data_IF_225808250257
#
_entry.id   IF_225808250257
#
_cell.length_a   1.000
_cell.length_b   1.000
_cell.length_c   1.000
_cell.angle_alpha   90.00
_cell.angle_beta   90.00
_cell.angle_gamma   90.00
#
_symmetry.space_group_name_H-M   'P 1'
#
loop_
_entity.id
_entity.type
_entity.pdbx_description
1 polymer ?
2 polymer ?
3 non-polymer ?
4 water ?
#
loop_
_entity_poly.entity_id
_entity_poly.type
_entity_poly.pdbx_seq_one_letter_code
_entity_poly.pdbx_strand_id
2 'polyribonucleotide' 'GU' ?
#
# COMPACT_ATOMS: atom_id res chain seq x y z
N UNK A 1 12.40 -24.14 -13.19
CA UNK A 1 11.08 -23.81 -12.66
C UNK A 1 11.10 -22.51 -11.87
N UNK A 2 11.89 -22.47 -10.80
CA UNK A 2 12.09 -21.20 -10.09
C UNK A 2 12.71 -20.19 -11.04
N UNK A 3 12.23 -18.96 -10.96
CA UNK A 3 12.76 -17.87 -11.77
C UNK A 3 12.56 -16.56 -11.00
N UNK A 4 13.66 -15.86 -10.68
CA UNK A 4 13.55 -14.66 -9.83
C UNK A 4 12.79 -13.52 -10.47
N UNK A 5 12.41 -13.62 -11.73
CA UNK A 5 11.63 -12.57 -12.37
C UNK A 5 10.14 -12.86 -12.42
N UNK A 6 9.73 -14.07 -12.05
CA UNK A 6 8.32 -14.41 -11.97
C UNK A 6 7.60 -13.58 -10.90
N UNK A 7 6.28 -13.42 -11.08
CA UNK A 7 5.46 -12.54 -10.25
C UNK A 7 4.45 -13.37 -9.46
N UNK A 8 4.33 -13.07 -8.16
CA UNK A 8 3.34 -13.71 -7.29
C UNK A 8 2.16 -12.76 -7.12
N UNK A 9 0.99 -13.21 -7.58
CA UNK A 9 -0.27 -12.51 -7.45
C UNK A 9 -1.08 -13.14 -6.33
N UNK A 10 -1.63 -12.31 -5.43
CA UNK A 10 -2.35 -12.84 -4.28
C UNK A 10 -3.61 -12.01 -4.05
N UNK A 11 -4.66 -12.69 -3.58
CA UNK A 11 -5.87 -12.03 -3.13
C UNK A 11 -6.39 -12.71 -1.87
N UNK A 12 -6.78 -11.91 -0.88
CA UNK A 12 -7.28 -12.40 0.39
C UNK A 12 -8.71 -11.94 0.60
N UNK A 13 -9.41 -12.67 1.46
CA UNK A 13 -10.63 -12.18 2.08
C UNK A 13 -10.41 -12.15 3.58
N UNK A 14 -11.00 -11.15 4.23
CA UNK A 14 -10.82 -10.90 5.64
C UNK A 14 -12.18 -10.73 6.30
N UNK A 15 -12.22 -10.90 7.62
CA UNK A 15 -13.44 -10.63 8.39
C UNK A 15 -13.69 -9.14 8.62
N UNK A 16 -12.78 -8.27 8.20
CA UNK A 16 -12.91 -6.85 8.47
C UNK A 16 -11.68 -6.13 7.95
N UNK A 17 -11.66 -4.81 8.15
CA UNK A 17 -10.67 -3.94 7.52
C UNK A 17 -9.42 -3.69 8.37
N UNK A 18 -9.40 -4.14 9.62
CA UNK A 18 -8.30 -3.87 10.52
C UNK A 18 -7.32 -5.05 10.51
N UNK A 19 -6.11 -4.91 9.94
CA UNK A 19 -5.21 -6.08 9.88
C UNK A 19 -4.82 -6.64 11.24
N UNK A 20 -4.88 -5.84 12.30
CA UNK A 20 -4.50 -6.33 13.61
C UNK A 20 -5.64 -6.95 14.40
N UNK A 21 -6.88 -6.53 14.18
CA UNK A 21 -8.02 -7.03 14.94
C UNK A 21 -8.84 -8.07 14.18
N UNK A 22 -8.84 -8.03 12.85
CA UNK A 22 -9.58 -8.99 12.05
C UNK A 22 -8.62 -10.08 11.57
N UNK A 23 -9.15 -11.06 10.84
CA UNK A 23 -8.36 -12.22 10.43
C UNK A 23 -8.61 -12.51 8.96
N UNK A 24 -7.76 -13.37 8.40
CA UNK A 24 -7.87 -13.85 7.03
C UNK A 24 -8.81 -15.05 7.00
N UNK A 25 -9.74 -15.06 6.04
CA UNK A 25 -10.63 -16.20 5.87
C UNK A 25 -10.51 -16.88 4.52
N UNK A 26 -9.91 -16.25 3.51
CA UNK A 26 -9.65 -16.93 2.26
C UNK A 26 -8.36 -16.39 1.66
N UNK A 27 -7.67 -17.26 0.91
CA UNK A 27 -6.49 -16.84 0.15
C UNK A 27 -6.43 -17.64 -1.14
N UNK A 28 -5.83 -17.03 -2.17
CA UNK A 28 -5.55 -17.68 -3.44
C UNK A 28 -4.33 -17.00 -4.06
N UNK A 29 -3.59 -17.73 -4.89
CA UNK A 29 -2.42 -17.18 -5.55
C UNK A 29 -2.39 -17.62 -7.01
N UNK A 30 -1.71 -16.83 -7.83
CA UNK A 30 -1.38 -17.17 -9.21
C UNK A 30 0.03 -16.64 -9.49
N UNK A 31 0.82 -17.41 -10.24
CA UNK A 31 2.16 -17.00 -10.66
C UNK A 31 2.16 -16.72 -12.15
N UNK A 32 2.60 -15.53 -12.53
CA UNK A 32 2.87 -15.21 -13.93
C UNK A 32 4.38 -15.02 -14.13
N UNK A 33 4.78 -14.90 -15.39
CA UNK A 33 6.12 -14.45 -15.70
C UNK A 33 6.14 -12.93 -15.65
N UNK A 34 7.29 -12.33 -16.01
CA UNK A 34 7.41 -10.89 -15.90
C UNK A 34 6.63 -10.15 -16.98
N UNK A 35 6.18 -10.85 -18.01
CA UNK A 35 5.33 -10.29 -19.04
C UNK A 35 3.87 -10.71 -18.89
N UNK A 36 3.47 -11.12 -17.69
CA UNK A 36 2.07 -11.31 -17.30
C UNK A 36 1.43 -12.57 -17.88
N UNK A 37 2.24 -13.51 -18.37
CA UNK A 37 1.69 -14.79 -18.85
C UNK A 37 1.58 -15.77 -17.68
N UNK A 38 0.40 -16.36 -17.53
CA UNK A 38 0.12 -17.22 -16.38
C UNK A 38 0.93 -18.50 -16.47
N UNK A 39 1.71 -18.78 -15.43
CA UNK A 39 2.48 -20.01 -15.29
C UNK A 39 1.71 -21.09 -14.53
N UNK A 40 1.08 -20.74 -13.41
CA UNK A 40 0.43 -21.74 -12.59
C UNK A 40 -0.54 -21.04 -11.64
N UNK A 41 -1.68 -21.69 -11.40
CA UNK A 41 -2.64 -21.19 -10.43
C UNK A 41 -2.45 -21.92 -9.10
N UNK A 42 -2.45 -21.17 -8.01
CA UNK A 42 -2.23 -21.73 -6.71
C UNK A 42 -3.52 -22.23 -6.10
N UNK A 43 -3.45 -22.78 -4.89
CA UNK A 43 -4.65 -23.27 -4.22
C UNK A 43 -5.50 -22.13 -3.67
N UNK A 44 -6.81 -22.34 -3.73
CA UNK A 44 -7.80 -21.46 -3.13
C UNK A 44 -8.17 -22.07 -1.79
N UNK A 45 -7.89 -21.37 -0.70
CA UNK A 45 -8.04 -21.95 0.63
C UNK A 45 -8.96 -21.10 1.47
N UNK A 46 -10.02 -21.72 2.00
CA UNK A 46 -10.84 -21.14 3.04
C UNK A 46 -10.25 -21.55 4.38
N UNK A 47 -10.05 -20.57 5.25
CA UNK A 47 -9.34 -20.74 6.50
C UNK A 47 -10.37 -20.80 7.63
N UNK A 48 -10.38 -21.90 8.38
CA UNK A 48 -11.34 -22.04 9.47
C UNK A 48 -11.17 -20.95 10.51
N UNK A 49 -12.29 -20.45 11.02
CA UNK A 49 -12.32 -19.48 12.09
C UNK A 49 -13.46 -19.83 13.03
N UNK A 50 -13.32 -19.54 14.33
CA UNK A 50 -14.41 -19.87 15.28
C UNK A 50 -15.69 -19.11 14.94
N UNK A 51 -16.80 -19.69 15.39
CA UNK A 51 -18.11 -19.16 15.02
C UNK A 51 -18.32 -17.75 15.55
N UNK A 52 -17.78 -17.43 16.72
CA UNK A 52 -17.95 -16.07 17.24
C UNK A 52 -17.24 -15.04 16.36
N UNK A 53 -16.17 -15.43 15.66
CA UNK A 53 -15.53 -14.51 14.74
C UNK A 53 -16.44 -14.24 13.55
N UNK A 54 -17.05 -15.30 13.01
CA UNK A 54 -18.01 -15.12 11.92
C UNK A 54 -19.21 -14.29 12.35
N UNK A 55 -19.72 -14.55 13.56
CA UNK A 55 -20.87 -13.82 14.06
C UNK A 55 -20.53 -12.36 14.31
N UNK A 56 -19.28 -12.06 14.66
CA UNK A 56 -18.90 -10.69 14.95
C UNK A 56 -18.63 -9.80 13.76
N UNK A 57 -18.74 -10.31 12.54
CA UNK A 57 -18.45 -9.48 11.37
C UNK A 57 -19.51 -8.40 11.20
N UNK A 58 -19.10 -7.27 10.62
CA UNK A 58 -20.05 -6.18 10.46
C UNK A 58 -21.09 -6.55 9.38
N UNK A 59 -21.98 -5.61 9.11
CA UNK A 59 -23.13 -5.95 8.27
C UNK A 59 -22.71 -6.22 6.83
N UNK A 60 -21.73 -5.47 6.33
CA UNK A 60 -21.28 -5.68 4.96
C UNK A 60 -20.60 -7.04 4.79
N UNK A 61 -19.69 -7.37 5.70
CA UNK A 61 -18.97 -8.64 5.64
C UNK A 61 -19.90 -9.82 5.90
N UNK A 62 -20.86 -9.65 6.80
CA UNK A 62 -21.82 -10.71 7.06
C UNK A 62 -22.61 -11.06 5.81
N UNK A 63 -23.12 -10.04 5.11
CA UNK A 63 -23.89 -10.28 3.90
C UNK A 63 -23.01 -10.83 2.78
N UNK A 64 -21.85 -10.21 2.58
CA UNK A 64 -21.02 -10.56 1.42
C UNK A 64 -20.43 -11.96 1.55
N UNK A 65 -19.82 -12.28 2.69
CA UNK A 65 -19.28 -13.62 2.88
C UNK A 65 -20.39 -14.65 3.07
N UNK A 66 -21.56 -14.23 3.56
CA UNK A 66 -22.71 -15.12 3.58
C UNK A 66 -23.09 -15.57 2.19
N UNK A 67 -23.44 -14.63 1.31
CA UNK A 67 -24.01 -15.01 0.02
C UNK A 67 -22.96 -15.50 -0.97
N UNK A 68 -21.67 -15.27 -0.72
CA UNK A 68 -20.66 -15.85 -1.60
C UNK A 68 -20.43 -17.33 -1.30
N UNK A 69 -20.92 -17.82 -0.16
CA UNK A 69 -20.61 -19.14 0.34
C UNK A 69 -19.36 -19.23 1.19
N UNK A 70 -18.63 -18.12 1.39
CA UNK A 70 -17.36 -18.21 2.12
C UNK A 70 -17.59 -18.50 3.60
N UNK A 71 -18.62 -17.88 4.19
CA UNK A 71 -18.92 -18.12 5.60
C UNK A 71 -19.10 -19.61 5.88
N UNK A 72 -19.90 -20.28 5.06
CA UNK A 72 -20.09 -21.72 5.23
C UNK A 72 -18.79 -22.49 4.97
N UNK A 73 -18.03 -22.09 3.95
CA UNK A 73 -16.74 -22.72 3.69
C UNK A 73 -15.77 -22.53 4.88
N UNK A 74 -15.79 -21.37 5.52
CA UNK A 74 -14.95 -21.13 6.69
C UNK A 74 -15.35 -22.06 7.84
N UNK A 75 -16.66 -22.14 8.11
CA UNK A 75 -17.14 -23.01 9.18
C UNK A 75 -16.77 -24.47 8.92
N UNK A 76 -16.88 -24.90 7.66
CA UNK A 76 -16.59 -26.29 7.30
C UNK A 76 -15.10 -26.57 7.13
N UNK A 77 -14.27 -25.56 6.91
CA UNK A 77 -12.87 -25.82 6.65
C UNK A 77 -12.21 -26.41 7.90
N UNK A 78 -11.27 -27.33 7.69
CA UNK A 78 -10.37 -27.76 8.76
C UNK A 78 -8.95 -27.27 8.54
N UNK A 79 -8.75 -26.24 7.72
CA UNK A 79 -7.42 -25.70 7.42
C UNK A 79 -7.22 -24.46 8.27
N UNK A 80 -6.21 -24.52 9.15
CA UNK A 80 -5.88 -23.38 9.99
C UNK A 80 -5.11 -22.33 9.21
N UNK A 81 -4.95 -21.17 9.82
CA UNK A 81 -4.16 -20.11 9.21
C UNK A 81 -2.76 -20.61 8.87
N UNK A 82 -2.14 -21.33 9.81
CA UNK A 82 -0.76 -21.75 9.57
C UNK A 82 -0.70 -22.82 8.49
N UNK A 83 -1.69 -23.73 8.44
CA UNK A 83 -1.71 -24.73 7.38
C UNK A 83 -1.94 -24.10 6.01
N UNK A 84 -2.79 -23.07 5.94
CA UNK A 84 -3.02 -22.38 4.68
C UNK A 84 -1.75 -21.68 4.21
N UNK A 85 -1.04 -21.04 5.13
CA UNK A 85 0.23 -20.39 4.82
C UNK A 85 1.23 -21.40 4.28
N UNK A 86 1.35 -22.55 4.94
CA UNK A 86 2.32 -23.56 4.51
C UNK A 86 1.94 -24.14 3.16
N UNK A 87 0.64 -24.37 2.93
CA UNK A 87 0.20 -24.91 1.66
C UNK A 87 0.51 -23.93 0.52
N UNK A 88 0.32 -22.63 0.77
CA UNK A 88 0.60 -21.64 -0.25
C UNK A 88 2.09 -21.53 -0.51
N UNK A 89 2.90 -21.53 0.54
CA UNK A 89 4.35 -21.46 0.37
C UNK A 89 4.86 -22.67 -0.39
N UNK A 90 4.28 -23.85 -0.14
CA UNK A 90 4.74 -25.06 -0.83
C UNK A 90 4.49 -24.95 -2.32
N UNK A 91 3.40 -24.28 -2.71
CA UNK A 91 3.14 -24.03 -4.12
C UNK A 91 4.11 -22.99 -4.68
N UNK A 92 4.22 -21.84 -4.02
CA UNK A 92 5.02 -20.73 -4.55
C UNK A 92 6.50 -21.11 -4.69
N UNK A 93 7.00 -21.94 -3.79
CA UNK A 93 8.41 -22.33 -3.79
C UNK A 93 8.80 -23.03 -5.10
N UNK A 94 7.83 -23.65 -5.77
CA UNK A 94 8.14 -24.32 -7.02
C UNK A 94 8.39 -23.34 -8.16
N UNK A 95 8.01 -22.06 -8.00
CA UNK A 95 7.95 -21.16 -9.15
C UNK A 95 8.75 -19.88 -8.99
N UNK A 96 8.96 -19.43 -7.75
CA UNK A 96 9.59 -18.14 -7.47
C UNK A 96 10.52 -18.31 -6.27
N UNK A 97 11.78 -17.89 -6.35
CA UNK A 97 12.64 -17.98 -5.18
C UNK A 97 12.28 -16.92 -4.14
N UNK A 98 12.77 -17.15 -2.91
CA UNK A 98 12.52 -16.26 -1.80
C UNK A 98 12.99 -14.83 -2.12
N UNK A 99 12.21 -13.83 -1.69
CA UNK A 99 12.52 -12.41 -1.76
C UNK A 99 12.57 -11.83 -3.18
N UNK A 100 12.19 -12.58 -4.21
CA UNK A 100 12.31 -12.11 -5.58
C UNK A 100 11.13 -11.26 -6.03
N UNK A 101 9.91 -11.72 -5.78
CA UNK A 101 8.68 -11.12 -6.31
C UNK A 101 8.14 -10.03 -5.40
N UNK A 102 7.76 -8.90 -5.99
CA UNK A 102 6.84 -7.99 -5.29
C UNK A 102 5.53 -8.71 -5.01
N UNK A 103 4.75 -8.17 -4.09
CA UNK A 103 3.38 -8.64 -3.92
C UNK A 103 2.51 -7.92 -4.93
N UNK A 104 1.76 -8.68 -5.73
CA UNK A 104 1.10 -8.15 -6.92
C UNK A 104 -0.42 -8.28 -6.79
N UNK A 105 -1.14 -7.23 -7.17
CA UNK A 105 -2.59 -7.27 -7.16
C UNK A 105 -3.16 -5.86 -7.07
N UNK A 106 -4.42 -5.79 -6.64
CA UNK A 106 -5.12 -4.52 -6.48
C UNK A 106 -5.13 -4.16 -4.99
N UNK A 107 -4.62 -2.96 -4.68
CA UNK A 107 -4.56 -2.45 -3.31
C UNK A 107 -3.95 -3.49 -2.36
N UNK A 108 -2.80 -4.03 -2.78
CA UNK A 108 -2.19 -5.12 -2.02
C UNK A 108 -1.45 -4.66 -0.77
N UNK A 109 -1.41 -3.34 -0.49
CA UNK A 109 -0.96 -2.88 0.83
C UNK A 109 -1.82 -3.49 1.92
N UNK A 110 -3.13 -3.50 1.70
CA UNK A 110 -4.03 -4.13 2.65
C UNK A 110 -3.67 -5.61 2.84
N UNK A 111 -3.45 -6.34 1.73
CA UNK A 111 -3.12 -7.76 1.83
C UNK A 111 -1.79 -7.96 2.56
N UNK A 112 -0.76 -7.18 2.19
CA UNK A 112 0.52 -7.33 2.87
C UNK A 112 0.37 -7.13 4.37
N UNK A 113 -0.39 -6.11 4.77
CA UNK A 113 -0.59 -5.85 6.20
C UNK A 113 -1.23 -7.05 6.91
N UNK A 114 -2.24 -7.68 6.29
CA UNK A 114 -2.83 -8.87 6.92
C UNK A 114 -1.82 -10.02 6.95
N UNK A 115 -1.06 -10.20 5.87
CA UNK A 115 -0.06 -11.27 5.85
C UNK A 115 1.01 -11.06 6.91
N UNK A 116 1.45 -9.82 7.09
CA UNK A 116 2.50 -9.55 8.07
C UNK A 116 2.05 -9.94 9.48
N UNK A 117 0.80 -9.64 9.81
CA UNK A 117 0.27 -10.01 11.11
C UNK A 117 0.02 -11.50 11.22
N UNK A 118 -0.62 -12.09 10.21
CA UNK A 118 -1.19 -13.43 10.38
C UNK A 118 -0.43 -14.54 9.69
N UNK A 119 0.27 -14.25 8.60
CA UNK A 119 1.11 -15.22 7.90
C UNK A 119 2.49 -14.62 7.64
N UNK A 120 3.26 -14.34 8.70
CA UNK A 120 4.53 -13.60 8.49
C UNK A 120 5.59 -14.37 7.73
N UNK A 121 5.56 -15.71 7.74
CA UNK A 121 6.51 -16.46 6.91
C UNK A 121 6.23 -16.26 5.44
N UNK A 122 4.96 -16.31 5.05
CA UNK A 122 4.60 -15.99 3.66
C UNK A 122 4.85 -14.53 3.35
N UNK A 123 4.55 -13.62 4.27
CA UNK A 123 4.83 -12.21 4.00
C UNK A 123 6.32 -12.01 3.72
N UNK A 124 7.17 -12.68 4.49
CA UNK A 124 8.60 -12.52 4.32
C UNK A 124 9.15 -13.14 3.06
N UNK A 125 8.34 -13.97 2.38
CA UNK A 125 8.73 -14.58 1.13
C UNK A 125 8.75 -13.59 -0.02
N UNK A 126 8.02 -12.49 0.11
CA UNK A 126 7.97 -11.48 -0.95
C UNK A 126 9.16 -10.53 -0.88
N UNK A 127 9.52 -9.99 -2.04
CA UNK A 127 10.32 -8.78 -2.09
C UNK A 127 9.60 -7.67 -1.32
N UNK A 128 10.36 -6.65 -0.91
CA UNK A 128 9.74 -5.56 -0.15
C UNK A 128 8.88 -4.64 -1.03
N UNK A 129 9.00 -4.74 -2.35
CA UNK A 129 8.23 -3.88 -3.25
C UNK A 129 6.78 -4.35 -3.36
N UNK A 130 5.89 -3.38 -3.50
CA UNK A 130 4.49 -3.62 -3.80
C UNK A 130 4.25 -3.30 -5.28
N UNK A 131 3.55 -4.17 -5.97
CA UNK A 131 3.13 -3.93 -7.36
C UNK A 131 1.62 -3.73 -7.36
N UNK A 132 1.19 -2.48 -7.26
CA UNK A 132 -0.20 -2.14 -7.00
C UNK A 132 -0.89 -1.72 -8.30
N UNK A 133 -1.74 -2.60 -8.83
CA UNK A 133 -2.44 -2.31 -10.07
C UNK A 133 -3.36 -1.10 -9.92
N UNK A 134 -3.90 -0.87 -8.71
CA UNK A 134 -4.76 0.30 -8.48
C UNK A 134 -4.00 1.62 -8.48
N UNK A 135 -2.68 1.63 -8.33
CA UNK A 135 -1.95 2.86 -8.61
C UNK A 135 -2.15 3.27 -10.07
N UNK A 136 -2.04 2.31 -10.98
CA UNK A 136 -2.25 2.61 -12.41
C UNK A 136 -3.70 2.95 -12.69
N UNK A 137 -4.64 2.26 -12.03
CA UNK A 137 -6.05 2.59 -12.14
C UNK A 137 -6.28 4.08 -11.83
N UNK A 138 -5.76 4.56 -10.70
CA UNK A 138 -5.94 5.95 -10.32
C UNK A 138 -5.31 6.91 -11.33
N UNK A 139 -4.12 6.58 -11.83
CA UNK A 139 -3.48 7.46 -12.78
C UNK A 139 -4.24 7.48 -14.11
N UNK A 140 -4.70 6.32 -14.57
CA UNK A 140 -5.44 6.28 -15.83
C UNK A 140 -6.75 7.04 -15.72
N UNK A 141 -7.45 6.91 -14.58
CA UNK A 141 -8.69 7.65 -14.40
C UNK A 141 -8.47 9.14 -14.53
N UNK A 142 -7.30 9.63 -14.15
CA UNK A 142 -7.04 11.07 -14.19
C UNK A 142 -6.40 11.52 -15.49
N UNK A 143 -5.54 10.70 -16.08
CA UNK A 143 -4.74 11.09 -17.23
C UNK A 143 -5.25 10.55 -18.56
N UNK A 144 -5.83 9.35 -18.58
CA UNK A 144 -6.36 8.73 -19.79
C UNK A 144 -7.74 8.16 -19.46
N UNK A 145 -8.72 9.04 -19.24
CA UNK A 145 -9.96 8.62 -18.58
C UNK A 145 -10.74 7.51 -19.27
N UNK A 146 -10.46 7.21 -20.54
CA UNK A 146 -11.15 6.11 -21.20
C UNK A 146 -10.25 4.96 -21.63
N UNK A 147 -8.95 5.01 -21.36
CA UNK A 147 -8.24 3.75 -21.19
C UNK A 147 -8.86 2.97 -20.03
N UNK A 148 -9.42 3.68 -19.04
CA UNK A 148 -10.05 3.04 -17.90
C UNK A 148 -11.41 2.46 -18.23
N UNK A 149 -12.13 3.02 -19.21
CA UNK A 149 -13.42 2.46 -19.57
C UNK A 149 -13.34 1.51 -20.77
N UNK A 150 -12.16 1.37 -21.39
CA UNK A 150 -11.96 0.28 -22.33
C UNK A 150 -11.90 -1.08 -21.65
N UNK A 151 -11.60 -1.10 -20.36
CA UNK A 151 -11.43 -2.36 -19.64
C UNK A 151 -12.74 -2.77 -18.97
N UNK A 156 -16.99 -11.23 -10.27
CA UNK A 156 -15.61 -11.58 -9.97
C UNK A 156 -15.48 -12.17 -8.56
N UNK A 157 -16.54 -12.82 -8.08
CA UNK A 157 -16.63 -13.24 -6.69
C UNK A 157 -15.84 -14.51 -6.39
N UNK A 158 -15.35 -15.23 -7.39
CA UNK A 158 -14.47 -16.36 -7.15
C UNK A 158 -13.02 -15.88 -7.07
N UNK A 159 -12.24 -16.47 -6.16
CA UNK A 159 -10.91 -15.94 -5.85
C UNK A 159 -10.02 -15.92 -7.09
N UNK A 160 -9.93 -17.04 -7.81
CA UNK A 160 -9.06 -17.07 -8.99
C UNK A 160 -9.53 -16.12 -10.07
N UNK A 161 -10.84 -15.93 -10.22
CA UNK A 161 -11.32 -14.94 -11.18
C UNK A 161 -10.87 -13.55 -10.77
N UNK A 162 -10.94 -13.24 -9.48
CA UNK A 162 -10.51 -11.93 -9.00
C UNK A 162 -9.05 -11.66 -9.34
N UNK A 163 -8.19 -12.67 -9.16
CA UNK A 163 -6.78 -12.50 -9.48
C UNK A 163 -6.57 -12.42 -10.98
N UNK A 164 -7.26 -13.28 -11.75
CA UNK A 164 -7.15 -13.19 -13.20
C UNK A 164 -7.58 -11.81 -13.69
N UNK A 165 -8.61 -11.22 -13.07
CA UNK A 165 -9.04 -9.88 -13.44
C UNK A 165 -7.94 -8.84 -13.14
N UNK A 166 -7.20 -9.02 -12.04
CA UNK A 166 -6.12 -8.09 -11.72
C UNK A 166 -4.99 -8.18 -12.73
N UNK A 167 -4.62 -9.40 -13.12
CA UNK A 167 -3.60 -9.58 -14.15
C UNK A 167 -4.07 -8.98 -15.47
N UNK A 168 -5.35 -9.22 -15.82
CA UNK A 168 -5.89 -8.66 -17.06
C UNK A 168 -5.89 -7.13 -17.01
N UNK A 169 -6.20 -6.55 -15.84
CA UNK A 169 -6.20 -5.09 -15.73
C UNK A 169 -4.78 -4.53 -15.93
N UNK A 170 -3.77 -5.20 -15.39
CA UNK A 170 -2.41 -4.72 -15.62
C UNK A 170 -1.99 -4.90 -17.07
N UNK A 171 -2.40 -6.01 -17.70
CA UNK A 171 -2.12 -6.21 -19.12
C UNK A 171 -2.72 -5.09 -19.96
N UNK A 172 -3.96 -4.70 -19.65
CA UNK A 172 -4.63 -3.59 -20.32
C UNK A 172 -3.81 -2.30 -20.23
N UNK A 173 -3.27 -2.00 -19.05
CA UNK A 173 -2.49 -0.78 -18.90
C UNK A 173 -1.15 -0.88 -19.62
N UNK A 174 -0.50 -2.05 -19.55
CA UNK A 174 0.75 -2.23 -20.28
C UNK A 174 0.57 -1.95 -21.76
N UNK A 175 -0.61 -2.28 -22.30
CA UNK A 175 -0.88 -2.17 -23.73
C UNK A 175 -1.42 -0.80 -24.15
N UNK A 176 -2.25 -0.17 -23.32
CA UNK A 176 -2.94 1.06 -23.73
C UNK A 176 -2.58 2.30 -22.92
N UNK A 177 -1.86 2.15 -21.81
CA UNK A 177 -1.51 3.26 -20.93
C UNK A 177 -0.01 3.50 -20.83
N UNK A 178 0.79 2.46 -20.92
CA UNK A 178 2.23 2.55 -20.78
C UNK A 178 2.84 2.61 -22.17
N UNK A 179 3.84 3.46 -22.34
CA UNK A 179 4.56 3.61 -23.59
C UNK A 179 5.82 2.76 -23.52
N UNK A 180 5.77 1.58 -24.12
CA UNK A 180 6.91 0.68 -24.11
C UNK A 180 7.82 0.89 -25.32
N UNK B 1 -12.37 26.04 -3.95
CA UNK B 1 -10.97 25.67 -3.74
C UNK B 1 -10.79 24.15 -3.63
N UNK B 2 -11.72 23.50 -2.92
CA UNK B 2 -11.74 22.06 -2.89
C UNK B 2 -11.99 21.50 -4.29
N UNK B 3 -11.28 20.42 -4.62
CA UNK B 3 -11.43 19.74 -5.89
C UNK B 3 -11.19 18.25 -5.63
N UNK B 4 -12.16 17.39 -5.90
CA UNK B 4 -11.97 15.95 -5.64
C UNK B 4 -10.87 15.31 -6.46
N UNK B 5 -10.33 16.01 -7.45
CA UNK B 5 -9.24 15.50 -8.28
C UNK B 5 -7.86 15.80 -7.71
N UNK B 6 -7.77 16.72 -6.75
CA UNK B 6 -6.46 17.10 -6.21
C UNK B 6 -5.83 15.95 -5.43
N UNK B 7 -4.50 15.93 -5.43
CA UNK B 7 -3.74 14.85 -4.82
C UNK B 7 -3.03 15.35 -3.56
N UNK B 8 -3.09 14.53 -2.52
CA UNK B 8 -2.42 14.79 -1.24
C UNK B 8 -1.16 13.95 -1.19
N UNK B 9 -0.01 14.62 -1.09
CA UNK B 9 1.29 13.99 -0.92
C UNK B 9 1.75 14.17 0.52
N UNK B 10 2.32 13.12 1.10
CA UNK B 10 2.70 13.15 2.51
C UNK B 10 4.08 12.54 2.66
N UNK B 11 4.82 13.00 3.67
CA UNK B 11 6.08 12.40 4.07
C UNK B 11 6.15 12.37 5.59
N UNK B 12 6.58 11.25 6.16
CA UNK B 12 6.67 11.09 7.60
C UNK B 12 8.07 10.73 8.04
N UNK B 13 8.43 11.16 9.24
CA UNK B 13 9.58 10.62 9.95
C UNK B 13 9.07 9.90 11.18
N UNK B 14 9.71 8.78 11.54
CA UNK B 14 9.28 8.00 12.70
C UNK B 14 10.49 7.61 13.52
N UNK B 15 10.23 7.18 14.78
CA UNK B 15 11.34 6.72 15.62
C UNK B 15 11.88 5.37 15.16
N UNK B 16 11.14 4.69 14.29
CA UNK B 16 11.49 3.37 13.79
C UNK B 16 10.36 2.94 12.88
N UNK B 17 10.48 1.73 12.34
CA UNK B 17 9.54 1.30 11.30
C UNK B 17 8.38 0.45 11.81
N UNK B 18 8.21 0.33 13.11
CA UNK B 18 7.16 -0.54 13.64
C UNK B 18 6.13 0.29 14.37
N UNK B 19 4.89 0.39 13.86
CA UNK B 19 3.90 1.26 14.51
C UNK B 19 3.52 0.85 15.92
N UNK B 20 3.71 -0.42 16.30
CA UNK B 20 3.43 -0.83 17.68
C UNK B 20 4.50 -0.34 18.64
N UNK B 21 5.75 -0.27 18.18
CA UNK B 21 6.85 0.17 19.03
C UNK B 21 7.20 1.64 18.86
N UNK B 22 6.90 2.23 17.71
CA UNK B 22 7.43 3.52 17.31
C UNK B 22 6.31 4.54 17.10
N UNK B 23 6.70 5.81 16.95
CA UNK B 23 5.74 6.90 16.80
C UNK B 23 6.20 7.83 15.69
N UNK B 24 5.27 8.65 15.19
CA UNK B 24 5.57 9.67 14.20
C UNK B 24 6.24 10.84 14.90
N UNK B 25 7.32 11.37 14.31
CA UNK B 25 7.98 12.54 14.88
C UNK B 25 8.05 13.73 13.93
N UNK B 26 7.86 13.55 12.63
CA UNK B 26 7.72 14.67 11.72
C UNK B 26 6.69 14.32 10.66
N UNK B 27 5.92 15.33 10.23
CA UNK B 27 5.03 15.14 9.10
C UNK B 27 5.08 16.37 8.20
N UNK B 28 4.77 16.16 6.93
CA UNK B 28 4.71 17.22 5.94
C UNK B 28 3.76 16.80 4.84
N UNK B 29 3.13 17.78 4.21
CA UNK B 29 2.20 17.51 3.11
C UNK B 29 2.39 18.54 2.00
N UNK B 30 2.05 18.13 0.79
CA UNK B 30 1.92 19.01 -0.36
C UNK B 30 0.67 18.60 -1.12
N UNK B 31 -0.11 19.57 -1.58
CA UNK B 31 -1.27 19.33 -2.44
C UNK B 31 -0.92 19.75 -3.87
N UNK B 32 -1.11 18.83 -4.81
CA UNK B 32 -1.02 19.11 -6.24
C UNK B 32 -2.41 18.99 -6.87
N UNK B 33 -2.55 19.51 -8.09
CA UNK B 33 -3.72 19.12 -8.86
C UNK B 33 -3.47 17.78 -9.52
N UNK B 34 -4.44 17.31 -10.31
CA UNK B 34 -4.33 16.00 -10.94
C UNK B 34 -3.17 15.93 -11.91
N UNK B 35 -2.62 17.06 -12.35
CA UNK B 35 -1.50 17.06 -13.27
C UNK B 35 -0.20 17.48 -12.61
N UNK B 36 -0.09 17.30 -11.29
CA UNK B 36 1.15 17.41 -10.53
C UNK B 36 1.67 18.84 -10.40
N UNK B 37 0.83 19.84 -10.63
CA UNK B 37 1.21 21.22 -10.34
C UNK B 37 0.94 21.51 -8.87
N UNK B 38 1.92 22.09 -8.19
CA UNK B 38 1.74 22.44 -6.78
C UNK B 38 0.59 23.41 -6.62
N UNK B 39 -0.37 23.06 -5.77
CA UNK B 39 -1.34 24.07 -5.35
C UNK B 39 -0.91 24.75 -4.06
N UNK B 40 -0.41 23.97 -3.09
CA UNK B 40 0.01 24.52 -1.81
C UNK B 40 0.91 23.53 -1.12
N UNK B 41 1.89 24.05 -0.39
CA UNK B 41 2.72 23.23 0.47
C UNK B 41 2.21 23.41 1.90
N UNK B 42 2.02 22.29 2.59
CA UNK B 42 1.48 22.31 3.93
C UNK B 42 2.55 22.51 4.99
N UNK B 43 2.11 22.50 6.25
CA UNK B 43 3.06 22.69 7.35
C UNK B 43 3.96 21.48 7.55
N UNK B 44 5.20 21.78 7.93
CA UNK B 44 6.18 20.78 8.32
C UNK B 44 6.22 20.79 9.83
N UNK B 45 5.76 19.71 10.46
CA UNK B 45 5.53 19.72 11.90
C UNK B 45 6.43 18.70 12.57
N UNK B 46 7.24 19.16 13.52
CA UNK B 46 7.95 18.26 14.42
C UNK B 46 7.03 17.96 15.60
N UNK B 47 6.85 16.68 15.89
CA UNK B 47 5.83 16.23 16.84
C UNK B 47 6.51 15.90 18.15
N UNK B 48 6.09 16.56 19.23
CA UNK B 48 6.76 16.37 20.51
C UNK B 48 6.63 14.92 20.98
N UNK B 49 7.69 14.42 21.60
CA UNK B 49 7.70 13.10 22.20
C UNK B 49 8.50 13.19 23.49
N UNK B 50 8.06 12.51 24.56
CA UNK B 50 8.81 12.54 25.82
C UNK B 50 10.17 11.86 25.67
N UNK B 51 11.02 12.09 26.67
CA UNK B 51 12.42 11.68 26.57
C UNK B 51 12.57 10.15 26.53
N UNK B 52 11.78 9.41 27.30
CA UNK B 52 11.93 7.96 27.25
C UNK B 52 11.58 7.39 25.88
N UNK B 53 10.62 8.01 25.18
CA UNK B 53 10.35 7.58 23.80
C UNK B 53 11.57 7.86 22.92
N UNK B 54 12.21 9.02 23.11
CA UNK B 54 13.41 9.35 22.34
C UNK B 54 14.59 8.45 22.72
N UNK B 55 14.67 8.06 23.99
CA UNK B 55 15.70 7.13 24.43
C UNK B 55 15.48 5.74 23.84
N UNK B 56 14.22 5.33 23.70
CA UNK B 56 13.89 4.00 23.23
C UNK B 56 14.21 3.69 21.77
N UNK B 57 14.92 4.59 21.10
CA UNK B 57 15.26 4.42 19.69
C UNK B 57 16.53 3.57 19.55
N UNK B 58 16.59 2.81 18.46
CA UNK B 58 17.76 1.96 18.21
C UNK B 58 18.94 2.83 17.77
N UNK B 59 20.01 2.19 17.30
CA UNK B 59 21.24 2.90 16.97
C UNK B 59 21.07 3.76 15.73
N UNK B 60 20.62 3.17 14.63
CA UNK B 60 20.54 3.90 13.37
C UNK B 60 19.58 5.08 13.47
N UNK B 61 18.48 4.92 14.22
CA UNK B 61 17.51 6.00 14.34
C UNK B 61 18.00 7.08 15.32
N UNK B 62 18.54 6.67 16.46
CA UNK B 62 19.05 7.63 17.43
C UNK B 62 20.08 8.55 16.80
N UNK B 63 20.92 7.98 15.93
CA UNK B 63 21.98 8.76 15.29
C UNK B 63 21.41 9.60 14.15
N UNK B 64 20.56 9.01 13.30
CA UNK B 64 20.10 9.72 12.11
C UNK B 64 19.22 10.91 12.46
N UNK B 65 18.40 10.80 13.51
CA UNK B 65 17.57 11.91 13.92
C UNK B 65 18.31 12.89 14.82
N UNK B 66 19.29 12.41 15.58
CA UNK B 66 20.16 13.33 16.29
C UNK B 66 20.91 14.24 15.33
N UNK B 67 21.54 13.65 14.30
CA UNK B 67 22.41 14.41 13.40
C UNK B 67 21.62 15.37 12.51
N UNK B 68 20.40 15.02 12.14
CA UNK B 68 19.61 15.91 11.30
C UNK B 68 19.02 17.07 12.10
N UNK B 69 19.13 17.03 13.43
CA UNK B 69 18.47 18.00 14.28
C UNK B 69 17.02 17.70 14.57
N UNK B 70 16.45 16.63 14.00
CA UNK B 70 15.04 16.35 14.28
C UNK B 70 14.81 16.01 15.75
N UNK B 71 15.71 15.22 16.35
CA UNK B 71 15.52 14.86 17.76
C UNK B 71 15.38 16.10 18.63
N UNK B 72 16.25 17.08 18.44
CA UNK B 72 16.17 18.31 19.21
C UNK B 72 14.89 19.08 18.89
N UNK B 73 14.51 19.13 17.62
CA UNK B 73 13.24 19.76 17.25
C UNK B 73 12.06 19.07 17.92
N UNK B 74 12.16 17.74 18.10
CA UNK B 74 11.07 16.99 18.71
C UNK B 74 11.04 17.25 20.20
N UNK B 75 12.22 17.24 20.84
CA UNK B 75 12.33 17.54 22.25
C UNK B 75 11.71 18.90 22.59
N UNK B 76 11.96 19.90 21.74
CA UNK B 76 11.47 21.25 21.98
C UNK B 76 10.00 21.44 21.61
N UNK B 77 9.52 20.69 20.62
CA UNK B 77 8.20 20.96 20.04
C UNK B 77 7.14 20.99 21.12
N UNK B 78 6.16 21.89 20.95
CA UNK B 78 4.98 21.94 21.81
C UNK B 78 3.74 21.44 21.07
N UNK B 79 3.92 20.67 20.00
CA UNK B 79 2.81 20.20 19.20
C UNK B 79 2.68 18.70 19.42
N UNK B 80 1.55 18.28 19.96
CA UNK B 80 1.31 16.87 20.20
C UNK B 80 0.94 16.16 18.91
N UNK B 81 0.94 14.83 18.98
CA UNK B 81 0.52 14.02 17.84
C UNK B 81 -0.88 14.43 17.36
N UNK B 82 -1.81 14.56 18.31
CA UNK B 82 -3.18 14.93 17.95
C UNK B 82 -3.25 16.34 17.38
N UNK B 83 -2.45 17.27 17.91
CA UNK B 83 -2.49 18.64 17.38
C UNK B 83 -1.87 18.71 15.99
N UNK B 84 -0.80 17.94 15.76
CA UNK B 84 -0.21 17.91 14.42
C UNK B 84 -1.19 17.35 13.40
N UNK B 85 -1.90 16.27 13.78
CA UNK B 85 -2.94 15.71 12.92
C UNK B 85 -4.00 16.76 12.60
N UNK B 86 -4.45 17.50 13.62
CA UNK B 86 -5.48 18.51 13.40
C UNK B 86 -4.97 19.65 12.53
N UNK B 87 -3.75 20.12 12.80
CA UNK B 87 -3.12 21.16 11.99
C UNK B 87 -3.05 20.74 10.52
N UNK B 88 -2.62 19.49 10.26
CA UNK B 88 -2.53 19.01 8.89
C UNK B 88 -3.91 18.86 8.26
N UNK B 89 -4.90 18.38 9.03
CA UNK B 89 -6.24 18.26 8.50
C UNK B 89 -6.83 19.63 8.16
N UNK B 90 -6.54 20.64 8.98
CA UNK B 90 -7.05 21.98 8.71
C UNK B 90 -6.51 22.50 7.38
N UNK B 91 -5.25 22.18 7.06
CA UNK B 91 -4.68 22.58 5.78
C UNK B 91 -5.32 21.80 4.62
N UNK B 92 -5.33 20.46 4.72
CA UNK B 92 -5.79 19.65 3.60
C UNK B 92 -7.26 19.91 3.27
N UNK B 93 -8.07 20.23 4.28
CA UNK B 93 -9.50 20.44 4.03
C UNK B 93 -9.76 21.63 3.12
N UNK B 94 -8.83 22.58 3.05
CA UNK B 94 -9.02 23.73 2.17
C UNK B 94 -8.89 23.37 0.70
N UNK B 95 -8.34 22.19 0.40
CA UNK B 95 -7.96 21.86 -0.97
C UNK B 95 -8.55 20.57 -1.50
N UNK B 96 -8.79 19.59 -0.65
CA UNK B 96 -9.22 18.26 -1.08
C UNK B 96 -10.40 17.84 -0.20
N UNK B 97 -11.45 17.26 -0.78
CA UNK B 97 -12.52 16.69 0.04
C UNK B 97 -12.13 15.35 0.65
N UNK B 98 -12.90 14.95 1.66
CA UNK B 98 -12.68 13.71 2.37
C UNK B 98 -12.81 12.50 1.44
N UNK B 99 -11.99 11.48 1.72
CA UNK B 99 -12.08 10.17 1.05
C UNK B 99 -11.93 10.28 -0.48
N UNK B 100 -11.25 11.30 -0.96
CA UNK B 100 -11.07 11.52 -2.40
C UNK B 100 -9.66 11.29 -2.89
N UNK B 101 -8.67 11.79 -2.21
CA UNK B 101 -7.32 11.58 -2.70
C UNK B 101 -6.74 10.30 -2.11
N UNK B 102 -6.14 9.43 -2.92
CA UNK B 102 -5.28 8.39 -2.36
C UNK B 102 -4.08 9.01 -1.64
N UNK B 103 -3.38 8.20 -0.85
CA UNK B 103 -2.08 8.63 -0.32
C UNK B 103 -1.07 8.55 -1.46
N UNK B 104 -0.36 9.66 -1.70
CA UNK B 104 0.58 9.76 -2.80
C UNK B 104 1.99 9.92 -2.28
N UNK B 105 2.93 9.22 -2.89
CA UNK B 105 4.31 9.32 -2.49
C UNK B 105 5.05 8.02 -2.79
N UNK B 106 6.13 7.82 -2.05
CA UNK B 106 6.93 6.62 -2.11
C UNK B 106 6.83 5.90 -0.76
N UNK B 107 6.81 4.57 -0.80
CA UNK B 107 6.74 3.74 0.40
C UNK B 107 5.60 4.17 1.32
N UNK B 108 4.42 4.38 0.74
CA UNK B 108 3.34 5.00 1.51
C UNK B 108 2.41 3.96 2.14
N UNK B 109 2.63 2.66 1.90
CA UNK B 109 1.99 1.65 2.73
C UNK B 109 2.47 1.76 4.17
N UNK B 110 3.79 1.89 4.36
CA UNK B 110 4.32 2.12 5.69
C UNK B 110 3.74 3.38 6.31
N UNK B 111 3.59 4.47 5.52
CA UNK B 111 2.95 5.67 6.02
C UNK B 111 1.51 5.38 6.47
N UNK B 112 0.76 4.64 5.66
CA UNK B 112 -0.63 4.36 6.00
C UNK B 112 -0.72 3.57 7.30
N UNK B 113 0.22 2.64 7.50
CA UNK B 113 0.28 1.88 8.76
C UNK B 113 0.46 2.82 9.94
N UNK B 114 1.36 3.81 9.81
CA UNK B 114 1.59 4.71 10.94
C UNK B 114 0.40 5.64 11.14
N UNK B 115 -0.19 6.13 10.05
CA UNK B 115 -1.35 7.00 10.19
C UNK B 115 -2.54 6.26 10.80
N UNK B 116 -2.78 5.03 10.33
CA UNK B 116 -3.87 4.22 10.87
C UNK B 116 -3.74 4.06 12.38
N UNK B 117 -2.52 3.82 12.86
CA UNK B 117 -2.31 3.62 14.30
C UNK B 117 -2.29 4.95 15.07
N UNK B 118 -1.64 5.98 14.55
CA UNK B 118 -1.36 7.17 15.35
C UNK B 118 -2.16 8.40 14.97
N UNK B 119 -2.69 8.48 13.74
CA UNK B 119 -3.53 9.59 13.32
C UNK B 119 -4.72 9.04 12.53
N UNK B 120 -5.62 8.29 13.21
CA UNK B 120 -6.70 7.61 12.47
C UNK B 120 -7.63 8.54 11.72
N UNK B 121 -7.86 9.75 12.23
CA UNK B 121 -8.72 10.67 11.50
C UNK B 121 -8.05 11.15 10.21
N UNK B 122 -6.75 11.44 10.24
CA UNK B 122 -6.08 11.79 8.99
C UNK B 122 -6.04 10.58 8.05
N UNK B 123 -5.75 9.38 8.57
CA UNK B 123 -5.75 8.20 7.70
C UNK B 123 -7.10 8.04 7.00
N UNK B 124 -8.20 8.23 7.74
CA UNK B 124 -9.53 8.08 7.16
C UNK B 124 -9.91 9.21 6.24
N UNK B 125 -9.19 10.33 6.29
CA UNK B 125 -9.47 11.41 5.35
C UNK B 125 -9.05 11.04 3.93
N UNK B 126 -8.11 10.11 3.77
CA UNK B 126 -7.68 9.70 2.44
C UNK B 126 -8.66 8.70 1.86
N UNK B 127 -8.71 8.64 0.54
CA UNK B 127 -9.23 7.46 -0.13
C UNK B 127 -8.43 6.24 0.29
N UNK B 128 -9.07 5.07 0.25
CA UNK B 128 -8.36 3.87 0.72
C UNK B 128 -7.23 3.46 -0.22
N UNK B 129 -7.20 3.99 -1.44
CA UNK B 129 -6.16 3.58 -2.37
C UNK B 129 -4.85 4.31 -2.09
N UNK B 130 -3.78 3.67 -2.52
CA UNK B 130 -2.43 4.21 -2.50
C UNK B 130 -2.02 4.56 -3.92
N UNK B 131 -1.37 5.70 -4.09
CA UNK B 131 -0.72 6.05 -5.35
C UNK B 131 0.77 5.99 -5.09
N UNK B 132 1.37 4.81 -5.24
CA UNK B 132 2.79 4.62 -4.93
C UNK B 132 3.62 4.67 -6.21
N UNK B 133 4.48 5.69 -6.30
CA UNK B 133 5.35 5.86 -7.47
C UNK B 133 6.23 4.64 -7.67
N UNK B 134 6.55 3.91 -6.60
CA UNK B 134 7.40 2.74 -6.74
C UNK B 134 6.74 1.60 -7.52
N UNK B 135 5.40 1.60 -7.64
CA UNK B 135 4.80 0.66 -8.59
C UNK B 135 5.29 0.93 -10.01
N UNK B 136 5.30 2.21 -10.42
CA UNK B 136 5.82 2.59 -11.74
C UNK B 136 7.29 2.25 -11.89
N UNK B 137 8.09 2.51 -10.84
CA UNK B 137 9.52 2.20 -10.88
C UNK B 137 9.75 0.71 -11.08
N UNK B 138 8.96 -0.13 -10.40
CA UNK B 138 9.11 -1.57 -10.57
C UNK B 138 8.75 -1.99 -11.99
N UNK B 139 7.68 -1.43 -12.55
CA UNK B 139 7.28 -1.77 -13.91
C UNK B 139 8.31 -1.26 -14.92
N UNK B 140 8.80 -0.04 -14.75
CA UNK B 140 9.85 0.46 -15.63
C UNK B 140 11.11 -0.40 -15.52
N UNK B 141 11.44 -0.87 -14.31
CA UNK B 141 12.61 -1.73 -14.16
C UNK B 141 12.51 -2.97 -15.03
N UNK B 142 11.30 -3.53 -15.16
CA UNK B 142 11.13 -4.76 -15.92
C UNK B 142 10.94 -4.48 -17.42
N UNK B 143 10.22 -3.42 -17.76
CA UNK B 143 9.73 -3.23 -19.11
C UNK B 143 10.39 -2.08 -19.87
N UNK B 144 10.95 -1.09 -19.17
CA UNK B 144 11.64 0.04 -19.80
C UNK B 144 12.79 0.49 -18.90
N UNK B 145 13.82 -0.34 -18.76
CA UNK B 145 14.86 -0.08 -17.75
C UNK B 145 15.53 1.27 -17.90
N UNK B 146 15.65 1.77 -19.13
CA UNK B 146 16.34 3.03 -19.34
C UNK B 146 15.54 4.21 -18.79
N UNK B 147 14.21 4.08 -18.70
CA UNK B 147 13.42 5.15 -18.12
C UNK B 147 13.69 5.25 -16.62
N UNK B 148 13.72 4.11 -15.92
CA UNK B 148 14.07 4.15 -14.50
C UNK B 148 15.47 4.71 -14.30
N UNK B 149 16.40 4.32 -15.16
CA UNK B 149 17.79 4.74 -14.98
C UNK B 149 17.98 6.22 -15.29
N UNK B 150 17.18 6.80 -16.17
CA UNK B 150 17.36 8.19 -16.56
C UNK B 150 16.82 9.20 -15.54
N UNK B 151 16.32 8.75 -14.38
CA UNK B 151 15.82 9.70 -13.40
C UNK B 151 16.90 10.05 -12.37
N UNK B 156 16.88 15.31 -1.05
CA UNK B 156 15.70 14.89 -0.29
C UNK B 156 15.92 14.85 1.22
N UNK B 157 16.89 15.63 1.71
CA UNK B 157 17.19 15.57 3.14
C UNK B 157 16.09 16.21 3.99
N UNK B 158 15.38 17.21 3.46
CA UNK B 158 14.34 17.92 4.20
C UNK B 158 12.97 17.58 3.61
N UNK B 159 11.93 17.75 4.43
CA UNK B 159 10.65 17.09 4.18
C UNK B 159 9.99 17.57 2.89
N UNK B 160 10.04 18.87 2.61
CA UNK B 160 9.35 19.37 1.43
C UNK B 160 10.11 19.02 0.15
N UNK B 161 11.45 19.14 0.17
CA UNK B 161 12.25 18.61 -0.94
C UNK B 161 11.99 17.11 -1.14
N UNK B 162 11.84 16.37 -0.04
CA UNK B 162 11.62 14.93 -0.12
C UNK B 162 10.32 14.63 -0.88
N UNK B 163 9.23 15.33 -0.54
CA UNK B 163 7.97 15.16 -1.26
C UNK B 163 8.12 15.63 -2.70
N UNK B 164 8.75 16.79 -2.89
CA UNK B 164 8.85 17.34 -4.24
C UNK B 164 9.61 16.39 -5.16
N UNK B 165 10.62 15.69 -4.64
CA UNK B 165 11.31 14.70 -5.45
C UNK B 165 10.39 13.54 -5.82
N UNK B 166 9.47 13.16 -4.92
CA UNK B 166 8.53 12.11 -5.26
C UNK B 166 7.58 12.57 -6.35
N UNK B 167 7.17 13.83 -6.31
CA UNK B 167 6.35 14.41 -7.37
C UNK B 167 7.13 14.45 -8.67
N UNK B 168 8.42 14.80 -8.60
CA UNK B 168 9.24 14.85 -9.80
C UNK B 168 9.47 13.45 -10.37
N UNK B 169 9.51 12.42 -9.50
CA UNK B 169 9.68 11.06 -9.99
C UNK B 169 8.43 10.57 -10.74
N UNK B 170 7.25 10.89 -10.23
CA UNK B 170 6.02 10.55 -10.96
C UNK B 170 5.96 11.30 -12.28
N UNK B 171 6.26 12.61 -12.24
CA UNK B 171 6.24 13.42 -13.44
C UNK B 171 7.17 12.84 -14.51
N UNK B 172 8.36 12.41 -14.11
CA UNK B 172 9.28 11.74 -15.01
C UNK B 172 8.62 10.55 -15.69
N UNK B 173 7.95 9.70 -14.90
CA UNK B 173 7.31 8.52 -15.48
C UNK B 173 6.12 8.89 -16.36
N UNK B 174 5.39 9.96 -16.00
CA UNK B 174 4.31 10.41 -16.86
C UNK B 174 4.85 10.88 -18.21
N UNK B 175 6.04 11.49 -18.21
CA UNK B 175 6.56 12.06 -19.45
C UNK B 175 7.27 11.03 -20.32
N UNK B 176 7.82 9.96 -19.71
CA UNK B 176 8.66 9.02 -20.46
C UNK B 176 8.21 7.57 -20.40
N UNK B 177 7.15 7.26 -19.65
CA UNK B 177 6.71 5.88 -19.48
C UNK B 177 5.20 5.73 -19.67
N UNK B 178 4.43 6.80 -19.55
CA UNK B 178 3.00 6.80 -19.80
C UNK B 178 2.79 7.41 -21.17
N UNK B 179 1.98 6.77 -22.00
CA UNK B 179 1.69 7.32 -23.31
C UNK B 179 0.37 8.09 -23.24
N UNK B 180 0.43 9.38 -23.61
CA UNK B 180 -0.76 10.22 -23.66
C UNK B 180 -0.68 11.08 -24.91
X LIG D 1 4.97 -3.11 5.90
X LIG D 1 4.91 -3.91 7.02
X LIG D 1 3.78 -4.70 6.97
X LIG D 1 3.10 -4.39 5.83
X LIG D 1 3.85 -3.40 5.15
#
# INVERSE_FOLDING_TARGET
>A
MQNPQNLIWIALEMTGLDPDRDVIIEMATIVTDSDLNTLAEGPVIAIHQPEEILAGMDEWNTRQHGQSGLTQRVRESTVSMAEAEAQTLAFLEQWVPKRSSPICGNSICQDRRFLYRHMPRLEGYFHYRNLDVSTLKELAARWAPQVRESFKKGNTHLALDDIRESIAELRHYRDHFIKL
>B
MQNPQNLIWIALEMTGLDPDRDVIIEMATIVTDSDLNTLAEGPVIAIHQPEEILAGMDEWNTRQHGQSGLTQRVRESTVSMAEAEAQTLAFLEQWVPKRSSPICGNSICQDRRFLYRHMPRLEGYFHYRNLDVSTLKELAARWAPQVRESFKKGNTHLALDDIRESIAELRHYRDHFIKL
>D hetero
1 IMD N1 C2 N3 C4 C5
#
